data_IF_122250080846
#
_entry.id   IF_122250080846
#
_cell.length_a   1.000
_cell.length_b   1.000
_cell.length_c   1.000
_cell.angle_alpha   90.00
_cell.angle_beta   90.00
_cell.angle_gamma   90.00
#
_symmetry.space_group_name_H-M   'P 1'
#
loop_
_entity.id
_entity.type
_entity.pdbx_description
1 polymer ?
#
# COMPACT_ATOMS: atom_id res chain seq x y z
N UNK A 1 41.47 -36.43 -64.25
CA UNK A 1 40.21 -36.10 -64.23
C UNK A 1 39.53 -36.40 -63.74
N UNK A 2 38.68 -35.84 -63.03
CA UNK A 2 37.12 -36.17 -61.67
C UNK A 2 37.51 -37.50 -60.96
N UNK A 3 37.40 -37.09 -59.73
CA UNK A 3 36.35 -36.66 -59.36
C UNK A 3 35.54 -38.13 -58.22
N UNK A 4 35.67 -38.21 -56.87
CA UNK A 4 34.51 -38.76 -56.17
C UNK A 4 33.95 -40.27 -55.19
N UNK A 5 33.79 -40.00 -54.23
CA UNK A 5 32.46 -40.28 -53.71
C UNK A 5 32.93 -40.69 -51.65
N UNK A 6 32.50 -39.33 -51.50
CA UNK A 6 32.41 -39.04 -49.80
C UNK A 6 30.90 -40.13 -49.66
N UNK A 7 30.78 -40.83 -48.78
CA UNK A 7 29.55 -41.43 -47.94
C UNK A 7 28.64 -40.08 -47.36
N UNK A 8 27.65 -40.52 -47.35
CA UNK A 8 26.59 -39.86 -46.52
C UNK A 8 26.12 -40.62 -46.14
N UNK A 9 25.69 -40.93 -44.63
CA UNK A 9 24.69 -41.04 -43.90
C UNK A 9 24.61 -40.52 -42.81
N UNK A 10 23.43 -39.49 -43.17
CA UNK A 10 22.77 -38.96 -41.84
C UNK A 10 21.24 -38.35 -42.48
N UNK A 11 20.31 -39.26 -42.08
CA UNK A 11 18.80 -38.57 -42.05
C UNK A 11 18.13 -39.37 -41.63
N UNK A 12 17.97 -39.52 -39.92
CA UNK A 12 16.73 -40.47 -39.31
C UNK A 12 16.49 -39.67 -38.24
N UNK A 13 17.30 -38.46 -37.72
CA UNK A 13 17.15 -37.83 -36.04
C UNK A 13 15.92 -37.07 -36.14
N UNK A 14 16.62 -36.51 -37.29
CA UNK A 14 15.55 -34.98 -37.67
C UNK A 14 14.39 -35.22 -38.00
N UNK A 15 14.24 -36.09 -38.44
CA UNK A 15 12.39 -36.23 -38.87
C UNK A 15 11.83 -36.41 -37.54
N UNK A 16 12.35 -37.42 -36.06
CA UNK A 16 11.62 -37.84 -35.19
C UNK A 16 11.33 -36.49 -34.44
N UNK A 17 12.76 -35.37 -34.45
CA UNK A 17 12.37 -34.21 -33.62
C UNK A 17 11.10 -33.55 -34.01
N UNK A 18 11.47 -33.00 -35.23
CA UNK A 18 9.86 -32.47 -36.30
C UNK A 18 9.11 -33.21 -35.85
N UNK A 19 8.48 -34.28 -36.04
CA UNK A 19 7.36 -34.80 -35.12
C UNK A 19 6.92 -34.64 -34.10
N UNK A 20 7.72 -34.50 -32.60
CA UNK A 20 7.82 -34.32 -31.72
C UNK A 20 7.50 -33.18 -31.22
N UNK A 21 7.62 -32.24 -32.22
CA UNK A 21 7.69 -30.55 -31.85
C UNK A 21 6.15 -30.24 -32.39
N UNK A 22 5.93 -30.91 -33.24
CA UNK A 22 4.77 -30.52 -34.20
C UNK A 22 2.97 -31.41 -33.34
N UNK A 23 3.63 -32.51 -32.76
CA UNK A 23 2.43 -33.37 -31.68
C UNK A 23 2.16 -32.08 -30.92
N UNK A 24 3.37 -31.25 -29.80
CA UNK A 24 3.53 -30.72 -29.01
C UNK A 24 2.61 -29.72 -28.96
N UNK A 25 2.85 -28.79 -30.55
CA UNK A 25 2.20 -27.88 -31.02
C UNK A 25 0.75 -28.00 -30.82
N UNK A 26 0.68 -29.23 -31.63
CA UNK A 26 -0.90 -29.50 -31.79
C UNK A 26 -2.05 -29.66 -30.36
N UNK A 27 -0.95 -30.59 -29.33
CA UNK A 27 -1.82 -30.35 -28.34
C UNK A 27 -1.76 -29.20 -27.31
N UNK A 28 -1.57 -28.29 -27.82
CA UNK A 28 -1.05 -27.07 -26.80
C UNK A 28 -2.13 -26.44 -27.62
N UNK A 29 -2.50 -25.93 -28.71
CA UNK A 29 -3.68 -25.40 -29.73
C UNK A 29 -5.17 -26.23 -28.91
N UNK A 30 -5.01 -27.29 -29.03
CA UNK A 30 -6.29 -28.33 -28.59
C UNK A 30 -6.82 -27.69 -27.52
N UNK A 31 -5.56 -27.75 -26.32
CA UNK A 31 -5.88 -27.40 -24.75
C UNK A 31 -6.44 -26.27 -24.80
N UNK A 32 -5.77 -25.15 -25.88
CA UNK A 32 -6.36 -23.57 -25.61
C UNK A 32 -7.90 -23.61 -26.06
N UNK A 33 -8.02 -24.05 -27.12
CA UNK A 33 -9.43 -24.02 -27.72
C UNK A 33 -10.14 -24.51 -26.69
N UNK A 34 -9.98 -25.93 -25.78
CA UNK A 34 -11.02 -26.46 -25.02
C UNK A 34 -11.09 -25.20 -23.71
N UNK A 35 -10.47 -24.61 -23.42
CA UNK A 35 -9.93 -23.74 -22.19
C UNK A 35 -10.98 -22.28 -22.62
N UNK A 36 -10.23 -21.98 -23.95
CA UNK A 36 -11.25 -21.07 -24.43
C UNK A 36 -12.58 -21.32 -24.10
N UNK A 37 -13.16 -22.27 -24.68
CA UNK A 37 -15.17 -22.93 -24.92
C UNK A 37 -15.14 -22.58 -23.49
N UNK A 38 -14.52 -23.33 -22.43
CA UNK A 38 -15.14 -23.11 -21.28
C UNK A 38 -15.18 -22.03 -20.66
N UNK A 39 -14.64 -20.72 -20.69
CA UNK A 39 -14.16 -19.41 -19.91
C UNK A 39 -15.66 -18.43 -21.55
N UNK A 40 -15.55 -19.05 -22.47
CA UNK A 40 -16.15 -17.79 -23.53
C UNK A 40 -17.81 -18.49 -23.48
N UNK A 41 -17.72 -19.41 -22.93
CA UNK A 41 -19.57 -19.98 -22.09
C UNK A 41 -20.12 -19.92 -20.86
N UNK A 42 -19.54 -19.19 -20.31
CA UNK A 42 -20.11 -18.43 -19.08
C UNK A 42 -20.45 -17.39 -19.11
N UNK A 43 -20.54 -16.56 -20.09
CA UNK A 43 -20.88 -15.41 -20.24
C UNK A 43 -22.30 -15.24 -21.21
N UNK A 44 -22.98 -16.49 -21.61
CA UNK A 44 -24.47 -16.43 -22.23
C UNK A 44 -25.48 -16.22 -20.93
N UNK A 45 -25.93 -15.11 -20.31
CA UNK A 45 -26.79 -14.69 -20.13
C UNK A 45 -28.33 -15.01 -20.06
N UNK A 46 -28.70 -16.06 -18.95
CA UNK A 46 -30.19 -16.03 -19.26
C UNK A 46 -31.27 -15.29 -18.04
N UNK A 47 -32.14 -15.45 -18.12
CA UNK A 47 -32.61 -14.25 -17.22
C UNK A 47 -33.52 -14.31 -15.84
N UNK A 48 -33.50 -13.27 -14.84
CA UNK A 48 -33.96 -14.07 -13.81
C UNK A 48 -35.13 -14.29 -13.46
N UNK A 49 -35.76 -15.21 -12.85
CA UNK A 49 -37.10 -15.00 -11.98
C UNK A 49 -36.64 -14.78 -9.95
N UNK A 50 -37.40 -13.71 -9.96
CA UNK A 50 -37.91 -13.19 -8.74
C UNK A 50 -38.05 -14.33 -7.49
N UNK A 51 -37.62 -14.41 -6.49
CA UNK A 51 -38.69 -14.40 -5.16
C UNK A 51 -37.57 -13.71 -3.84
N UNK A 52 -38.74 -13.11 -3.05
CA UNK A 52 -38.64 -11.80 -2.28
C UNK A 52 -37.76 -12.90 -0.73
N UNK A 53 -37.04 -11.92 0.08
CA UNK A 53 -37.30 -11.90 1.46
C UNK A 53 -37.13 -10.70 2.19
N UNK A 54 -38.15 -10.33 2.32
CA UNK A 54 -38.36 -8.59 3.46
C UNK A 54 -37.45 -9.15 4.32
N UNK A 55 -36.23 -7.49 4.34
CA UNK A 55 -36.00 -6.98 5.94
C UNK A 55 -36.03 -5.60 5.58
N UNK A 56 -37.02 -4.49 6.18
CA UNK A 56 -36.92 -3.62 6.36
C UNK A 56 -35.97 -2.49 5.79
N UNK A 57 -36.56 -1.47 5.35
CA UNK A 57 -36.03 0.10 5.07
C UNK A 57 -37.15 0.42 5.17
N UNK A 58 -37.19 1.42 6.38
CA UNK A 58 -37.13 2.96 6.79
C UNK A 58 -35.97 3.52 6.79
N UNK A 59 -36.19 4.98 6.21
CA UNK A 59 -34.89 5.53 6.52
C UNK A 59 -34.77 5.71 4.77
N UNK A 60 -34.64 6.37 2.85
CA UNK A 60 -34.59 7.41 2.98
C UNK A 60 -35.76 7.75 2.08
N UNK A 61 -36.82 8.32 2.11
CA UNK A 61 -37.42 9.14 1.01
C UNK A 61 -37.62 10.41 1.51
N UNK A 62 -36.57 11.19 1.27
CA UNK A 62 -36.80 12.39 0.95
C UNK A 62 -35.33 13.25 -0.03
N UNK A 63 -35.04 12.41 -1.36
CA UNK A 63 -34.16 13.33 -2.36
C UNK A 63 -34.46 12.84 -3.13
N UNK A 64 -35.86 13.28 -4.13
CA UNK A 64 -36.15 13.23 -5.58
C UNK A 64 -36.77 14.51 -6.06
N UNK A 65 -36.99 15.56 -5.10
CA UNK A 65 -37.60 16.45 -5.81
C UNK A 65 -36.78 17.71 -5.52
N UNK A 66 -35.75 18.06 -6.35
CA UNK A 66 -35.30 20.02 -6.05
C UNK A 66 -34.33 19.95 -7.66
N UNK A 67 -34.99 20.77 -9.01
CA UNK A 67 -34.70 21.36 -9.82
C UNK A 67 -32.84 21.48 -9.74
N UNK A 68 -31.94 20.91 -11.06
CA UNK A 68 -30.70 22.10 -10.59
C UNK A 68 -30.35 23.30 -10.88
N UNK A 69 -30.15 24.04 -9.95
CA UNK A 69 -29.90 25.53 -10.33
C UNK A 69 -28.19 25.47 -10.60
N UNK A 70 -27.96 26.18 -12.21
CA UNK A 70 -26.99 26.43 -12.56
C UNK A 70 -26.53 27.43 -12.00
N UNK A 71 -24.89 26.78 -11.45
CA UNK A 71 -23.91 27.54 -10.75
C UNK A 71 -23.03 28.35 -11.73
N UNK A 72 -22.70 29.96 -11.59
CA UNK A 72 -22.66 30.79 -12.06
C UNK A 72 -20.54 30.44 -12.27
N UNK A 73 -20.43 30.55 -13.38
CA UNK A 73 -18.70 30.64 -13.90
C UNK A 73 -17.85 31.86 -13.01
N UNK A 74 -16.63 31.46 -12.49
CA UNK A 74 -15.97 32.36 -11.57
C UNK A 74 -15.64 33.25 -13.13
N UNK A 75 -15.66 34.74 -12.44
CA UNK A 75 -14.50 35.55 -13.15
C UNK A 75 -13.13 35.90 -12.84
N UNK A 76 -12.30 35.85 -13.42
CA UNK A 76 -10.92 35.92 -13.00
C UNK A 76 -10.92 37.49 -13.13
N UNK A 77 -10.52 38.27 -12.00
CA UNK A 77 -10.26 39.41 -12.13
C UNK A 77 -8.19 39.93 -12.33
N UNK A 78 -8.02 40.15 -13.62
CA UNK A 78 -6.19 40.34 -13.70
C UNK A 78 -5.72 41.62 -13.01
N UNK A 79 -5.00 41.07 -12.16
CA UNK A 79 -3.44 41.64 -11.11
C UNK A 79 -3.16 42.46 -11.91
N UNK A 80 -2.62 43.30 -11.63
CA UNK A 80 -1.86 44.81 -12.34
C UNK A 80 -0.45 44.58 -12.01
N UNK A 81 0.59 44.50 -12.77
CA UNK A 81 2.04 44.14 -12.50
C UNK A 81 2.87 44.76 -11.95
N UNK A 82 3.73 44.82 -11.20
CA UNK A 82 4.48 45.84 -10.63
C UNK A 82 5.54 46.39 -11.45
N UNK A 83 5.47 48.31 -11.67
CA UNK A 83 6.38 48.64 -12.44
C UNK A 83 7.53 48.46 -11.67
N UNK A 84 8.76 48.62 -12.51
CA UNK A 84 10.21 48.78 -12.07
C UNK A 84 10.51 50.21 -12.09
N UNK A 85 11.43 50.38 -10.77
CA UNK A 85 12.10 51.80 -10.61
C UNK A 85 13.28 51.70 -10.72
N UNK A 86 14.50 52.82 -11.52
CA UNK A 86 15.41 52.47 -12.06
C UNK A 86 16.34 52.63 -10.55
N UNK A 87 17.72 52.18 -11.18
CA UNK A 87 18.62 52.04 -10.15
C UNK A 87 19.52 53.36 -10.04
N UNK A 88 19.97 54.03 -8.71
CA UNK A 88 21.14 54.63 -8.27
C UNK A 88 21.37 54.71 -6.48
N UNK A 89 22.83 55.13 -5.95
CA UNK A 89 23.63 54.62 -5.94
C UNK A 89 24.01 53.71 -4.03
N UNK A 90 24.56 52.79 -4.02
CA UNK A 90 25.66 52.70 -3.00
C UNK A 90 26.67 53.63 -2.95
N UNK A 91 27.55 53.38 -1.49
CA UNK A 91 27.17 53.23 -0.02
C UNK A 91 27.75 54.28 0.84
N UNK A 92 27.11 54.19 1.97
CA UNK A 92 27.72 54.73 3.42
C UNK A 92 27.88 53.62 4.61
N UNK A 93 29.08 53.97 5.20
CA UNK A 93 29.37 52.61 6.32
C UNK A 93 28.31 53.26 7.74
N UNK A 94 28.18 52.19 8.73
CA UNK A 94 26.65 52.59 9.50
C UNK A 94 27.88 52.34 11.02
N UNK A 95 27.22 53.27 11.77
CA UNK A 95 27.86 53.87 12.93
C UNK A 95 26.74 53.31 14.06
N UNK A 96 27.46 53.00 15.28
CA UNK A 96 26.71 52.18 15.92
C UNK A 96 26.09 52.10 17.04
N UNK A 97 24.92 51.78 16.81
CA UNK A 97 23.23 52.43 17.72
C UNK A 97 22.98 51.34 18.60
N UNK A 98 23.20 51.60 19.91
CA UNK A 98 23.05 50.46 21.44
C UNK A 98 21.86 50.27 21.50
N UNK A 99 21.14 49.06 21.97
CA UNK A 99 20.10 48.31 21.82
C UNK A 99 19.52 48.94 22.78
N UNK A 100 17.94 49.93 22.75
CA UNK A 100 17.24 49.75 23.95
C UNK A 100 16.62 48.29 24.52
N UNK A 101 16.43 48.02 25.49
CA UNK A 101 15.51 47.33 26.55
C UNK A 101 14.26 46.84 26.11
N UNK A 102 14.28 45.06 26.50
CA UNK A 102 13.15 44.50 26.30
C UNK A 102 11.94 45.13 27.31
N UNK A 103 10.80 45.11 26.81
CA UNK A 103 9.48 44.99 27.33
C UNK A 103 9.06 43.73 27.92
N UNK A 104 8.57 43.96 29.26
CA UNK A 104 8.43 42.96 29.82
C UNK A 104 6.71 42.13 29.88
N UNK A 105 6.84 41.29 29.79
CA UNK A 105 5.34 39.93 29.48
C UNK A 105 4.44 40.54 30.49
N UNK A 106 3.02 40.61 29.96
CA UNK A 106 2.06 40.34 30.65
C UNK A 106 1.01 39.83 30.33
N UNK A 107 0.27 39.12 30.79
CA UNK A 107 -0.77 37.66 30.43
C UNK A 107 -1.85 37.78 29.91
N UNK A 108 -2.02 37.50 29.08
CA UNK A 108 -3.57 37.18 28.30
C UNK A 108 -4.70 35.76 28.77
N UNK A 109 -5.93 36.24 28.78
CA UNK A 109 -6.10 34.72 29.25
C UNK A 109 -7.02 33.37 28.17
N UNK A 110 -6.90 32.82 28.53
CA UNK A 110 -7.26 31.88 27.81
C UNK A 110 -8.70 31.38 27.02
N UNK A 111 -8.48 32.18 25.85
CA UNK A 111 -9.73 31.79 25.15
C UNK A 111 -9.96 30.20 24.92
N UNK A 112 -10.38 30.00 25.71
CA UNK A 112 -10.75 28.09 25.03
C UNK A 112 -11.49 28.20 23.73
N UNK A 113 -11.14 28.15 22.64
CA UNK A 113 -11.95 27.97 21.56
C UNK A 113 -12.19 26.39 21.37
N UNK A 114 -13.04 25.93 21.46
CA UNK A 114 -13.92 24.56 21.33
C UNK A 114 -14.08 24.24 20.00
N UNK A 115 -12.93 23.65 19.74
CA UNK A 115 -12.81 23.44 17.86
C UNK A 115 -13.26 21.93 17.65
N UNK A 116 -14.37 21.64 17.48
CA UNK A 116 -14.96 20.56 17.03
C UNK A 116 -14.40 20.04 15.72
N UNK A 117 -13.25 19.25 15.72
CA UNK A 117 -12.02 18.84 14.66
C UNK A 117 -12.98 17.25 15.05
N UNK A 118 -13.43 16.83 14.73
CA UNK A 118 -13.47 15.12 14.65
C UNK A 118 -12.77 14.83 13.10
N UNK A 119 -11.46 15.00 13.47
CA UNK A 119 -10.52 14.37 11.79
C UNK A 119 -11.32 13.35 11.68
N UNK A 120 -11.41 12.77 10.12
CA UNK A 120 -11.42 11.23 9.67
C UNK A 120 -10.39 10.89 10.20
N UNK A 121 -10.82 9.61 11.06
CA UNK A 121 -10.40 8.36 11.94
C UNK A 121 -9.58 7.62 11.15
N UNK A 122 -8.39 7.65 10.46
CA UNK A 122 -7.70 6.47 9.32
C UNK A 122 -8.04 5.72 9.71
N UNK A 123 -9.45 5.01 8.98
CA UNK A 123 -9.74 4.29 8.60
C UNK A 123 -8.70 2.76 8.43
N UNK A 124 -7.64 2.44 8.43
CA UNK A 124 -6.78 1.49 8.27
C UNK A 124 -6.07 0.82 9.20
N UNK A 125 -6.16 2.16 10.60
CA UNK A 125 -5.40 2.36 11.20
C UNK A 125 -5.41 3.12 12.63
N UNK A 126 -7.35 2.98 12.76
CA UNK A 126 -7.73 3.30 14.15
C UNK A 126 -8.20 2.29 14.94
N UNK A 127 -8.09 2.92 16.34
CA UNK A 127 -8.69 1.33 17.16
C UNK A 127 -7.40 0.47 17.51
N UNK A 128 -6.41 0.91 17.67
CA UNK A 128 -5.49 0.65 18.45
C UNK A 128 -4.83 1.73 19.82
N UNK A 129 -5.56 1.02 20.90
CA UNK A 129 -5.75 1.95 21.97
C UNK A 129 -4.14 1.50 22.99
N UNK A 130 -3.32 0.88 22.09
CA UNK A 130 -2.00 0.72 23.40
C UNK A 130 -0.86 1.76 21.89
N UNK A 131 -0.75 2.83 22.19
CA UNK A 131 -0.06 4.09 21.65
C UNK A 131 1.43 3.45 21.31
N UNK A 132 1.57 2.78 20.83
CA UNK A 132 2.56 1.76 19.88
C UNK A 132 3.74 2.47 19.62
N UNK A 133 4.92 2.73 20.30
CA UNK A 133 6.06 3.33 20.52
C UNK A 133 7.18 3.11 18.84
N UNK A 134 6.71 1.87 18.63
CA UNK A 134 7.51 1.22 17.59
C UNK A 134 6.64 0.50 16.66
N UNK A 135 6.46 1.64 15.01
CA UNK A 135 5.57 0.54 13.96
C UNK A 135 6.30 0.39 12.85
N UNK A 136 5.54 -0.44 12.55
CA UNK A 136 6.61 -1.01 10.89
C UNK A 136 5.03 -1.07 10.42
N UNK A 137 5.12 -0.23 9.07
CA UNK A 137 3.85 -0.94 8.01
C UNK A 137 4.60 -2.10 6.81
N UNK A 138 3.93 -2.62 6.88
CA UNK A 138 4.11 -4.30 5.43
C UNK A 138 3.20 -3.92 4.21
N UNK A 139 3.74 -3.35 3.59
CA UNK A 139 2.45 -3.00 2.18
C UNK A 139 2.97 -4.04 1.31
N UNK A 140 2.01 -4.36 0.59
CA UNK A 140 1.61 -5.47 -0.74
C UNK A 140 1.93 -4.10 -1.70
N UNK A 141 2.78 -4.31 -2.51
CA UNK A 141 3.44 -3.31 -3.61
C UNK A 141 3.46 -4.35 -4.83
N UNK A 142 2.76 -5.43 -4.66
CA UNK A 142 2.25 -6.72 -6.54
C UNK A 142 1.47 -5.63 -7.45
N UNK A 143 1.13 -6.61 -8.38
CA UNK A 143 0.87 -6.20 -9.61
C UNK A 143 -0.80 -5.94 -9.20
N UNK A 144 -1.42 -6.77 -8.58
CA UNK A 144 -3.03 -6.68 -8.20
C UNK A 144 -3.09 -5.41 -7.30
N UNK A 145 -2.22 -5.12 -6.35
CA UNK A 145 -2.00 -3.81 -6.00
C UNK A 145 -2.38 -2.06 -6.93
N UNK A 146 -2.59 -2.38 -8.36
CA UNK A 146 -2.10 -1.25 -9.23
C UNK A 146 -3.08 -0.51 -8.79
N UNK A 147 -4.32 -0.19 -8.74
CA UNK A 147 -5.46 0.13 -9.03
C UNK A 147 -5.84 0.65 -7.58
N UNK A 148 -5.51 -0.01 -6.68
CA UNK A 148 -5.87 0.01 -4.80
C UNK A 148 -4.72 0.83 -4.48
N UNK A 149 -3.51 0.93 -5.04
CA UNK A 149 -2.38 1.50 -4.31
C UNK A 149 -3.00 2.87 -4.00
N UNK A 150 -3.60 3.73 -4.88
CA UNK A 150 -4.04 5.22 -4.56
C UNK A 150 -4.05 5.28 -2.78
N UNK A 151 -5.60 4.30 -2.82
CA UNK A 151 -6.35 4.12 -1.50
C UNK A 151 -5.26 4.08 0.21
N UNK A 152 -4.36 3.15 -0.37
CA UNK A 152 -3.04 2.66 0.83
C UNK A 152 -2.18 3.91 0.80
N UNK A 153 -2.12 4.91 -0.23
CA UNK A 153 -1.14 5.78 -0.47
C UNK A 153 -1.96 6.80 0.20
N UNK A 154 -3.04 7.36 0.26
CA UNK A 154 -3.80 8.56 1.12
C UNK A 154 -3.78 7.89 2.69
N UNK A 155 -4.65 6.55 2.61
CA UNK A 155 -4.53 6.38 4.52
C UNK A 155 -3.08 5.91 5.55
N UNK A 156 -2.28 5.48 4.82
CA UNK A 156 -0.70 5.57 4.86
C UNK A 156 0.07 6.68 5.13
N UNK A 157 -0.12 7.79 4.25
CA UNK A 157 -0.02 9.19 4.73
C UNK A 157 -0.67 9.86 5.34
N UNK A 158 -1.78 9.74 5.94
CA UNK A 158 -2.43 10.02 6.89
C UNK A 158 -2.22 9.72 8.33
N UNK A 159 -1.37 7.84 8.45
CA UNK A 159 -1.37 7.30 9.20
C UNK A 159 0.07 7.96 9.97
N UNK A 160 0.77 8.23 8.78
CA UNK A 160 2.58 8.79 9.33
C UNK A 160 2.30 10.30 9.73
N UNK A 161 1.73 10.77 8.83
CA UNK A 161 2.07 12.27 9.28
C UNK A 161 1.15 12.28 10.87
N UNK A 162 0.29 11.63 11.34
CA UNK A 162 -0.53 11.54 12.63
C UNK A 162 0.96 11.16 13.91
N UNK A 163 1.46 10.51 13.44
CA UNK A 163 2.89 9.93 14.51
C UNK A 163 3.41 10.73 14.96
N UNK A 164 3.60 10.54 16.36
CA UNK A 164 4.39 11.97 17.38
C UNK A 164 5.73 11.59 17.03
N UNK A 165 6.68 12.64 16.89
CA UNK A 165 7.86 12.65 17.51
C UNK A 165 8.78 11.40 18.21
N UNK A 166 8.27 11.24 18.97
CA UNK A 166 8.08 9.98 19.72
C UNK A 166 8.37 8.60 19.79
N UNK A 167 7.49 8.45 18.72
CA UNK A 167 7.47 7.23 17.88
C UNK A 167 8.60 7.16 17.07
N UNK A 168 8.70 5.67 16.77
CA UNK A 168 9.60 5.42 15.56
C UNK A 168 8.97 4.69 14.41
N UNK A 169 9.06 4.39 13.34
CA UNK A 169 8.56 3.74 12.12
C UNK A 169 9.45 3.78 11.49
N UNK A 170 8.66 2.65 10.23
CA UNK A 170 9.36 2.38 8.92
C UNK A 170 8.41 1.82 8.12
N UNK A 171 8.43 1.90 6.59
CA UNK A 171 7.20 1.67 5.92
C UNK A 171 8.07 0.98 4.46
N UNK A 172 7.69 -0.21 4.74
CA UNK A 172 8.39 -1.45 3.95
C UNK A 172 7.29 -2.02 2.49
N UNK A 173 7.08 -1.79 1.54
CA UNK A 173 6.88 -2.44 0.53
C UNK A 173 7.48 -3.65 -0.29
N UNK A 174 6.76 -4.55 -0.13
CA UNK A 174 7.19 -5.66 -0.88
C UNK A 174 6.87 -6.00 -2.03
N UNK A 175 7.65 -6.25 -3.08
CA UNK A 175 7.45 -6.58 -5.01
C UNK A 175 8.05 -7.67 -5.45
N UNK A 176 7.77 -7.74 -6.74
CA UNK A 176 8.21 -9.00 -7.18
C UNK A 176 9.83 -8.93 -6.21
N UNK A 177 9.82 -10.72 -6.57
CA UNK A 177 11.17 -11.06 -6.58
C UNK A 177 11.96 -10.81 -5.49
N UNK A 178 11.10 -10.85 -4.36
CA UNK A 178 11.84 -10.45 -2.69
C UNK A 178 12.45 -9.55 -2.70
N UNK A 179 12.27 -8.18 -3.62
CA UNK A 179 12.58 -6.79 -3.47
C UNK A 179 11.63 -6.39 -2.09
N UNK A 180 12.33 -5.59 -1.47
CA UNK A 180 11.76 -4.49 -0.03
C UNK A 180 12.46 -3.39 -0.51
N UNK A 181 10.79 -2.65 -0.43
CA UNK A 181 11.29 -0.71 -0.56
C UNK A 181 10.84 -0.38 0.87
N UNK A 182 11.98 0.26 1.25
CA UNK A 182 11.48 0.50 2.75
C UNK A 182 12.13 2.09 2.79
N UNK A 183 11.25 3.17 3.57
CA UNK A 183 11.83 4.19 3.94
C UNK A 183 12.84 4.38 4.31
N UNK A 184 13.28 3.45 5.41
CA UNK A 184 14.62 3.33 6.31
C UNK A 184 15.07 1.84 6.02
N UNK A 185 16.04 1.75 5.75
CA UNK A 185 17.19 0.44 5.33
C UNK A 185 17.36 -0.34 6.78
N UNK A 186 16.30 -1.39 7.05
CA UNK A 186 16.45 -2.49 8.16
C UNK A 186 16.59 -1.88 9.60
N UNK A 187 15.68 -0.78 10.02
CA UNK A 187 15.65 0.15 10.70
C UNK A 187 14.60 0.99 10.92
N UNK A 188 13.89 1.03 12.27
CA UNK A 188 13.13 1.98 12.49
C UNK A 188 13.40 3.38 13.21
N UNK A 189 12.91 4.79 12.33
CA UNK A 189 13.54 5.83 12.79
C UNK A 189 12.42 6.69 13.14
N UNK A 190 12.87 7.42 14.38
CA UNK A 190 11.83 8.51 15.22
C UNK A 190 11.18 9.04 13.99
N UNK A 191 9.95 9.29 14.13
CA UNK A 191 9.28 10.32 13.18
C UNK A 191 9.20 11.66 13.38
N UNK A 192 10.42 11.86 12.92
CA UNK A 192 11.01 13.61 12.35
C UNK A 192 10.31 13.91 11.04
N UNK A 193 9.99 15.52 11.15
CA UNK A 193 9.64 16.31 9.82
C UNK A 193 10.92 15.33 8.63
N UNK A 194 11.92 15.13 8.92
CA UNK A 194 12.80 14.67 7.98
C UNK A 194 12.32 12.83 7.26
N UNK A 195 12.19 12.26 8.51
CA UNK A 195 11.83 11.03 8.35
C UNK A 195 10.37 10.35 7.67
N UNK A 196 9.69 11.48 8.47
CA UNK A 196 8.09 11.66 7.82
C UNK A 196 7.98 12.10 6.13
N UNK A 197 9.06 13.21 5.83
CA UNK A 197 9.31 13.36 4.39
C UNK A 197 9.76 12.36 3.46
N UNK A 198 10.46 11.81 3.84
CA UNK A 198 11.32 10.42 3.19
C UNK A 198 9.99 9.53 3.19
N UNK A 199 9.43 9.15 3.96
CA UNK A 199 8.33 7.78 4.07
C UNK A 199 7.73 8.85 2.91
N UNK A 200 6.88 9.60 2.86
CA UNK A 200 6.03 9.85 2.00
C UNK A 200 7.13 10.32 0.73
N UNK A 201 7.92 10.75 0.27
CA UNK A 201 8.53 10.51 -1.06
C UNK A 201 8.99 8.79 -1.52
N UNK A 202 9.02 7.79 -0.79
CA UNK A 202 8.43 6.93 -1.07
C UNK A 202 7.46 6.00 -1.80
N UNK A 203 6.76 6.16 -0.70
CA UNK A 203 5.16 6.66 -1.13
C UNK A 203 4.85 7.07 -2.75
N UNK A 204 5.21 8.19 -2.96
CA UNK A 204 4.98 8.82 -4.36
C UNK A 204 5.68 8.09 -5.26
N UNK A 205 6.70 7.44 -5.06
CA UNK A 205 7.70 6.55 -6.03
C UNK A 205 7.16 5.08 -6.22
N UNK A 206 6.70 4.82 -5.41
CA UNK A 206 6.44 3.53 -5.32
C UNK A 206 5.46 3.02 -6.71
N UNK A 207 5.95 2.02 -7.34
CA UNK A 207 4.71 1.32 -8.48
C UNK A 207 4.81 -0.23 -8.56
N UNK A 208 3.01 -0.33 -8.06
CA UNK A 208 2.87 -1.88 -7.78
C UNK A 208 3.29 -2.49 -9.34
N UNK A 209 3.77 -3.60 -8.93
CA UNK A 209 4.44 -4.84 -9.74
C UNK A 209 4.99 -6.19 -9.71
N UNK A 210 4.64 -7.21 -10.57
CA UNK A 210 5.30 -8.72 -9.74
C UNK A 210 4.49 -9.51 -9.25
N UNK A 211 4.97 -10.07 -8.38
CA UNK A 211 4.67 -11.33 -7.67
C UNK A 211 4.73 -11.35 -6.44
N UNK A 212 4.03 -11.87 -5.23
CA UNK A 212 4.14 -11.37 -4.05
C UNK A 212 5.02 -12.60 -3.19
N UNK A 213 6.13 -12.28 -2.34
CA UNK A 213 6.58 -12.77 -1.69
C UNK A 213 6.54 -11.99 0.37
N UNK A 214 4.91 -12.30 0.79
CA UNK A 214 4.65 -11.94 2.09
C UNK A 214 5.14 -12.32 3.28
N UNK A 215 6.26 -13.73 3.05
CA UNK A 215 6.86 -14.01 4.09
C UNK A 215 8.15 -13.46 4.66
N UNK A 216 8.66 -13.11 3.38
CA UNK A 216 10.04 -12.73 3.64
C UNK A 216 10.08 -11.25 3.94
N UNK A 217 8.67 -10.19 3.82
CA UNK A 217 8.76 -9.01 4.13
C UNK A 217 8.40 -8.98 5.43
N UNK A 218 7.63 -9.41 5.85
CA UNK A 218 6.68 -10.06 7.58
C UNK A 218 8.00 -10.13 8.21
N UNK A 219 9.39 -11.20 7.78
CA UNK A 219 10.72 -11.96 8.39
C UNK A 219 11.67 -10.85 8.22
N UNK A 220 11.55 -9.60 7.38
CA UNK A 220 12.52 -8.85 7.34
C UNK A 220 11.73 -7.31 8.54
N UNK A 221 10.25 -7.35 8.77
CA UNK A 221 10.19 -6.32 9.66
C UNK A 221 9.70 -6.90 11.10
N UNK A 222 9.68 -8.38 11.16
CA UNK A 222 9.76 -8.65 12.61
C UNK A 222 11.05 -8.32 12.71
N UNK A 223 12.30 -8.18 12.29
CA UNK A 223 13.85 -8.05 11.92
C UNK A 223 13.86 -7.00 12.89
N UNK A 224 13.22 -6.09 11.95
CA UNK A 224 13.62 -4.57 12.31
C UNK A 224 13.59 -4.15 13.97
N UNK A 225 14.81 -3.42 14.35
CA UNK A 225 14.84 -2.48 15.48
C UNK A 225 14.99 -1.12 15.46
N UNK A 226 14.90 -0.39 16.84
CA UNK A 226 15.14 0.95 16.61
C UNK A 226 16.35 0.87 16.87
N UNK A 227 17.18 2.09 17.17
CA UNK A 227 18.65 2.66 17.43
C UNK A 227 18.48 2.06 18.90
N UNK A 228 17.77 1.42 19.43
CA UNK A 228 17.61 1.48 20.86
C UNK A 228 17.78 -0.14 21.11
N UNK A 229 17.38 -1.06 19.88
CA UNK A 229 17.81 -2.20 19.40
C UNK A 229 16.41 -3.27 19.69
N UNK A 230 15.75 -2.26 20.19
CA UNK A 230 13.89 -2.17 20.47
C UNK A 230 13.27 -3.20 18.99
N UNK A 231 12.86 -4.15 19.12
CA UNK A 231 11.74 -4.44 17.52
C UNK A 231 10.43 -3.62 17.99
N UNK A 232 9.61 -3.72 16.35
CA UNK A 232 8.35 -3.21 16.24
C UNK A 232 7.34 -3.60 17.51
N UNK A 233 6.73 -2.65 18.17
CA UNK A 233 5.62 -3.06 19.03
C UNK A 233 4.58 -3.54 18.43
N UNK A 234 4.49 -3.31 16.79
CA UNK A 234 3.00 -3.34 16.07
C UNK A 234 3.86 -3.14 14.66
N UNK A 235 3.46 -4.30 13.91
CA UNK A 235 3.24 -4.35 12.25
C UNK A 235 1.52 -4.53 11.84
N UNK A 236 1.35 -3.34 10.76
CA UNK A 236 0.39 -3.33 9.99
C UNK A 236 0.70 -3.61 8.83
N UNK A 237 -0.26 -4.90 8.29
CA UNK A 237 0.44 -5.81 7.54
C UNK A 237 -0.98 -5.72 6.27
N UNK A 238 -0.65 -4.85 5.20
CA UNK A 238 -1.54 -4.61 4.30
C UNK A 238 -1.67 -5.41 2.99
N UNK A 239 -3.01 -5.85 2.15
CA UNK A 239 -2.67 -6.42 1.24
C UNK A 239 -3.90 -7.06 0.91
N UNK A 240 -4.03 -7.27 -0.69
CA UNK A 240 -5.68 -7.60 -1.34
C UNK A 240 -5.78 -9.05 -1.53
N UNK A 241 -4.76 -9.99 -1.01
CA UNK A 241 -4.53 -11.23 -1.03
C UNK A 241 -3.42 -12.10 -1.30
N UNK A 242 -3.26 -13.32 -1.03
CA UNK A 242 -2.22 -13.79 -0.89
C UNK A 242 -2.27 -14.90 -2.35
N UNK A 243 -0.83 -15.01 -3.06
CA UNK A 243 -0.38 -15.91 -3.90
C UNK A 243 0.18 -17.26 -3.15
N UNK A 244 -0.88 -18.05 -2.41
CA UNK A 244 -0.46 -19.37 -1.38
C UNK A 244 -0.74 -20.28 -2.55
N UNK A 245 0.24 -21.43 -2.73
CA UNK A 245 0.33 -22.52 -3.23
C UNK A 245 -0.46 -23.53 -2.44
N UNK A 246 -0.30 -23.44 -0.99
CA UNK A 246 -1.55 -24.13 -0.22
C UNK A 246 -2.83 -23.56 0.44
N UNK A 247 -3.60 -24.53 0.54
CA UNK A 247 -5.72 -24.32 0.34
C UNK A 247 -5.24 -22.97 1.62
N UNK A 248 -5.77 -23.47 2.60
CA UNK A 248 -6.37 -22.31 3.78
C UNK A 248 -5.61 -21.69 4.30
N UNK A 249 -3.97 -21.38 3.95
CA UNK A 249 -2.87 -20.61 4.52
C UNK A 249 -2.39 -21.26 5.61
N UNK A 250 -3.04 -22.23 6.01
CA UNK A 250 -2.36 -22.66 8.08
C UNK A 250 -1.13 -23.01 7.96
N UNK A 251 0.11 -23.71 6.97
CA UNK A 251 1.24 -23.62 6.62
C UNK A 251 1.90 -22.19 6.92
N UNK A 252 1.22 -20.90 6.18
CA UNK A 252 2.26 -20.08 6.12
C UNK A 252 1.42 -19.32 7.33
N UNK A 253 0.78 -19.19 7.93
CA UNK A 253 0.97 -18.68 9.27
C UNK A 253 1.42 -19.55 10.74
N UNK A 254 1.38 -20.46 10.44
CA UNK A 254 2.13 -20.97 11.13
C UNK A 254 3.42 -20.75 11.28
N UNK A 255 4.12 -21.02 9.74
CA UNK A 255 5.39 -20.10 9.72
C UNK A 255 5.61 -18.58 10.27
N UNK A 256 4.63 -18.13 10.38
CA UNK A 256 4.52 -16.18 10.43
C UNK A 256 4.90 -16.63 12.02
N UNK A 257 3.83 -17.15 12.34
CA UNK A 257 3.75 -17.48 14.10
C UNK A 257 5.05 -17.91 15.08
N UNK A 258 5.71 -18.85 14.49
CA UNK A 258 6.58 -19.56 15.27
C UNK A 258 8.10 -18.55 14.61
N UNK A 259 8.06 -17.79 13.91
CA UNK A 259 8.94 -16.88 12.99
C UNK A 259 8.74 -15.72 14.59
N UNK A 260 7.62 -15.11 14.72
CA UNK A 260 7.41 -13.87 15.35
C UNK A 260 7.78 -14.53 16.70
N UNK A 261 7.33 -15.63 17.04
CA UNK A 261 7.58 -16.36 18.76
C UNK A 261 9.28 -16.34 18.80
N UNK A 262 9.75 -16.71 17.84
CA UNK A 262 10.67 -16.47 17.98
C UNK A 262 12.07 -15.09 17.99
N UNK A 263 11.80 -14.08 16.82
CA UNK A 263 12.32 -13.00 16.97
C UNK A 263 11.88 -11.84 17.61
N UNK A 264 10.42 -11.88 17.69
CA UNK A 264 9.77 -10.53 17.66
C UNK A 264 8.69 -11.31 18.65
N UNK A 265 8.28 -12.39 20.08
CA UNK A 265 7.35 -12.55 20.77
C UNK A 265 6.41 -11.00 20.87
N UNK A 266 6.96 -10.11 21.50
CA UNK A 266 6.22 -9.34 21.56
C UNK A 266 5.46 -7.91 20.58
N UNK A 267 6.00 -8.40 19.31
CA UNK A 267 5.27 -7.81 18.36
C UNK A 267 3.74 -8.25 18.13
N UNK A 268 2.88 -7.07 18.08
CA UNK A 268 1.50 -7.61 17.58
C UNK A 268 1.21 -7.34 15.94
N UNK A 269 0.66 -8.22 14.97
CA UNK A 269 0.25 -7.87 13.95
C UNK A 269 -1.35 -7.79 13.57
N UNK A 270 -1.32 -6.42 13.04
CA UNK A 270 -2.42 -6.27 12.43
C UNK A 270 -2.70 -6.77 10.58
N UNK A 271 -3.95 -6.91 10.45
CA UNK A 271 -3.47 -7.32 9.11
C UNK A 271 -5.19 -6.28 8.29
N UNK A 272 -4.65 -5.83 6.90
CA UNK A 272 -5.56 -4.92 7.09
C UNK A 272 -6.16 -5.58 5.28
N UNK A 273 -6.91 -5.96 5.21
CA UNK A 273 -7.24 -6.42 3.49
C UNK A 273 -8.10 -5.59 3.03
N UNK A 274 -7.43 -5.06 1.62
CA UNK A 274 -8.05 -4.29 0.65
C UNK A 274 -8.70 -4.83 -0.72
N UNK A 275 -10.36 -4.97 -0.38
CA UNK A 275 -10.76 -5.97 -1.36
C UNK A 275 -10.54 -7.20 -1.15
N UNK A 276 -10.48 -8.09 -0.45
CA UNK A 276 -10.16 -9.38 -0.30
C UNK A 276 -10.72 -10.23 -0.46
N UNK A 277 -10.61 -11.16 -1.55
CA UNK A 277 -11.49 -12.09 -1.78
C UNK A 277 -11.99 -13.13 -0.16
N UNK A 278 -12.87 -13.66 0.12
CA UNK A 278 -13.35 -14.78 0.73
C UNK A 278 -12.38 -15.27 1.86
N UNK A 279 -11.99 -16.43 1.00
CA UNK A 279 -10.92 -17.12 1.37
C UNK A 279 -9.21 -16.05 2.21
N UNK A 280 -8.92 -15.39 1.33
CA UNK A 280 -7.98 -14.46 1.86
C UNK A 280 -8.18 -13.69 2.98
N UNK A 281 -9.18 -13.15 3.26
CA UNK A 281 -9.84 -12.53 4.68
C UNK A 281 -9.84 -13.55 5.69
N UNK A 282 -10.11 -14.98 5.64
CA UNK A 282 -10.38 -15.70 6.62
C UNK A 282 -9.08 -16.13 6.70
N UNK A 283 -7.59 -15.98 5.99
CA UNK A 283 -5.96 -16.39 6.55
C UNK A 283 -5.94 -14.99 7.27
N UNK A 284 -6.07 -13.89 6.55
CA UNK A 284 -5.67 -12.51 7.02
C UNK A 284 -6.41 -12.21 8.62
N UNK A 285 -7.27 -12.50 8.97
CA UNK A 285 -7.71 -12.74 10.37
C UNK A 285 -7.38 -13.65 10.91
N UNK A 286 -7.21 -14.97 10.72
CA UNK A 286 -6.38 -15.96 11.75
C UNK A 286 -4.99 -15.24 11.69
N UNK A 287 -4.22 -14.54 11.11
CA UNK A 287 -2.94 -14.18 11.05
C UNK A 287 -2.99 -13.02 11.66
N UNK A 288 -3.62 -12.41 11.87
CA UNK A 288 -4.00 -11.13 12.80
C UNK A 288 -4.52 -11.93 14.37
N UNK A 289 -5.01 -12.69 14.36
CA UNK A 289 -5.81 -13.34 15.74
C UNK A 289 -4.68 -14.38 16.23
N UNK A 290 -3.89 -14.76 15.74
CA UNK A 290 -2.49 -15.56 15.94
C UNK A 290 -1.60 -14.79 16.47
N UNK A 291 -1.40 -13.68 16.22
CA UNK A 291 -0.25 -12.89 16.18
C UNK A 291 -0.85 -11.49 17.45
N UNK A 292 -1.78 -11.50 17.61
CA UNK A 292 -2.76 -10.75 18.76
C UNK A 292 -2.80 -9.60 18.60
N UNK A 293 -3.27 -9.42 17.02
CA UNK A 293 -3.41 -8.35 16.70
C UNK A 293 -5.35 -8.29 15.67
N UNK A 294 -5.41 -7.44 15.18
CA UNK A 294 -6.73 -7.63 14.46
C UNK A 294 -6.54 -7.51 13.17
N UNK A 295 -7.83 -7.26 12.28
CA UNK A 295 -8.06 -7.73 10.78
C UNK A 295 -9.50 -6.36 10.52
N UNK A 296 -8.90 -5.91 9.62
CA UNK A 296 -9.65 -5.12 8.98
C UNK A 296 -9.77 -5.07 7.20
N UNK A 297 -11.31 -5.24 7.15
CA UNK A 297 -11.33 -5.66 5.65
C UNK A 297 -11.57 -4.09 5.27
N UNK A 298 -11.37 -3.44 4.06
CA UNK A 298 -11.67 -2.44 3.38
C UNK A 298 -12.58 -2.57 1.68
N UNK A 299 -13.31 -2.75 1.57
CA UNK A 299 -14.37 -2.49 0.21
C UNK A 299 -15.23 -1.13 -0.33
#
# INVERSE_FOLDING_TARGET
>A
MSRGRFFTRRSTSDSVRVGALSLSVAVHLAALTVLGSVHFRRDAVAPAEAVSADISVHVVERILEAPPSPKPKPRIEPTPAPTVAPPLPKPAEPEPVTPPPAPKQEPAPPVVSKTDSRPADTVFFSGTTVAAKRVCYVVDGSGSMFGLMYLVREQLRESILKLSAEQSFNVVFFMENGQLLQAFEGTLEKASPSAKAEALNLLGRIRPGGQTIAEDALAAAMRMSDKSGRRAEVLYFVTDGFDLMDGDGRAFIQRIEALRQSVSPGTVVHTIGIYPEARDSGILARLAQVCGGRYIEVN
#
